data_IF_743709901828
#
_entry.id   IF_743709901828
#
_cell.length_a   1.000
_cell.length_b   1.000
_cell.length_c   1.000
_cell.angle_alpha   90.00
_cell.angle_beta   90.00
_cell.angle_gamma   90.00
#
_symmetry.space_group_name_H-M   'P 1'
#
loop_
_entity.id
_entity.type
_entity.pdbx_description
1 polymer ?
#
# COMPACT_ATOMS: atom_id res chain seq x y z
N UNK A 1 -7.43 -52.90 -23.65
CA UNK A 1 -9.18 -52.54 -23.96
C UNK A 1 -9.71 -51.57 -22.92
N UNK A 2 -8.95 -51.46 -22.02
CA UNK A 2 -9.59 -50.23 -21.29
C UNK A 2 -8.72 -48.72 -21.39
N UNK A 3 -7.74 -48.75 -22.02
CA UNK A 3 -6.85 -47.37 -22.18
C UNK A 3 -7.66 -46.46 -23.26
N UNK A 4 -8.67 -47.16 -24.04
CA UNK A 4 -9.11 -46.28 -25.76
C UNK A 4 -10.11 -45.97 -25.34
N UNK A 5 -10.90 -45.67 -24.00
CA UNK A 5 -12.26 -45.16 -23.42
C UNK A 5 -12.35 -43.63 -23.07
N UNK A 6 -10.77 -43.22 -22.83
CA UNK A 6 -10.44 -42.11 -22.60
C UNK A 6 -10.84 -41.09 -23.59
N UNK A 7 -12.20 -41.71 -23.97
CA UNK A 7 -12.06 -40.19 -25.37
C UNK A 7 -12.49 -38.77 -24.88
N UNK A 8 -11.37 -37.93 -24.58
CA UNK A 8 -10.83 -36.88 -24.05
C UNK A 8 -12.51 -35.88 -24.47
N UNK A 9 -13.26 -35.97 -23.16
CA UNK A 9 -14.36 -35.16 -23.53
C UNK A 9 -13.73 -33.50 -23.55
N UNK A 10 -14.09 -33.32 -24.53
CA UNK A 10 -13.79 -31.80 -25.13
C UNK A 10 -13.65 -30.78 -23.77
N UNK A 11 -12.59 -30.42 -23.25
CA UNK A 11 -12.62 -29.16 -22.15
C UNK A 11 -13.80 -27.63 -22.39
N UNK A 12 -15.18 -27.96 -21.58
CA UNK A 12 -16.00 -27.07 -22.15
C UNK A 12 -15.18 -25.96 -21.37
N UNK A 13 -14.70 -25.20 -22.32
CA UNK A 13 -14.34 -23.79 -21.99
C UNK A 13 -15.68 -23.05 -21.37
N UNK A 14 -15.94 -22.96 -20.46
CA UNK A 14 -16.77 -22.40 -19.69
C UNK A 14 -16.65 -20.76 -20.54
N UNK A 15 -17.86 -20.26 -20.93
CA UNK A 15 -18.38 -19.00 -21.90
C UNK A 15 -17.52 -17.94 -20.78
N UNK A 16 -16.68 -17.08 -21.11
CA UNK A 16 -16.20 -16.18 -20.25
C UNK A 16 -17.20 -15.67 -20.33
N UNK A 17 -17.32 -15.23 -18.89
CA UNK A 17 -18.69 -14.65 -18.31
C UNK A 17 -19.00 -13.13 -18.80
N UNK A 18 -19.94 -13.00 -19.09
CA UNK A 18 -20.30 -11.78 -20.07
C UNK A 18 -20.99 -10.78 -18.83
N UNK A 19 -20.06 -10.20 -18.25
CA UNK A 19 -20.25 -9.30 -17.13
C UNK A 19 -19.26 -8.97 -16.16
N UNK A 20 -19.38 -8.21 -15.50
CA UNK A 20 -17.96 -7.90 -14.15
C UNK A 20 -18.10 -8.96 -13.19
N UNK A 21 -17.00 -10.03 -12.72
CA UNK A 21 -17.39 -10.96 -11.60
C UNK A 21 -17.20 -9.98 -10.32
N UNK A 22 -18.39 -9.58 -9.80
CA UNK A 22 -18.04 -9.18 -8.27
C UNK A 22 -17.76 -9.57 -6.97
N UNK A 23 -18.41 -10.94 -7.51
CA UNK A 23 -18.11 -11.91 -6.48
C UNK A 23 -16.39 -12.26 -6.18
N UNK A 24 -15.52 -13.12 -7.62
CA UNK A 24 -14.15 -12.50 -7.64
C UNK A 24 -13.82 -11.76 -7.03
N UNK A 25 -14.00 -10.63 -8.02
CA UNK A 25 -13.19 -9.04 -7.52
C UNK A 25 -13.23 -9.09 -5.80
N UNK A 26 -14.21 -9.50 -5.30
CA UNK A 26 -14.97 -9.14 -3.63
C UNK A 26 -13.85 -10.40 -2.84
N UNK A 27 -13.96 -11.43 -3.50
CA UNK A 27 -13.14 -12.57 -2.71
C UNK A 27 -11.46 -12.67 -2.95
N UNK A 28 -10.91 -11.66 -4.06
CA UNK A 28 -9.46 -11.55 -4.23
C UNK A 28 -9.40 -10.68 -3.27
N UNK A 29 -10.48 -9.43 -3.20
CA UNK A 29 -10.04 -8.47 -2.19
C UNK A 29 -9.82 -8.50 -0.87
N UNK A 30 -10.92 -9.49 -0.42
CA UNK A 30 -11.38 -10.06 1.15
C UNK A 30 -9.79 -10.72 0.95
N UNK A 31 -9.28 -11.74 0.58
CA UNK A 31 -8.20 -12.43 0.60
C UNK A 31 -7.03 -11.76 0.86
N UNK A 32 -6.80 -10.36 0.33
CA UNK A 32 -5.40 -9.65 0.45
C UNK A 32 -5.90 -8.78 1.39
N UNK A 33 -6.95 -8.78 2.27
CA UNK A 33 -7.35 -7.92 3.46
C UNK A 33 -6.99 -8.36 4.32
N UNK A 34 -7.65 -10.18 4.42
CA UNK A 34 -7.62 -10.73 5.71
C UNK A 34 -5.56 -11.10 5.70
N UNK A 35 -5.23 -11.01 4.45
CA UNK A 35 -3.16 -11.55 5.00
C UNK A 35 -3.04 -10.53 6.10
N UNK A 36 -3.36 -9.12 5.53
CA UNK A 36 -2.42 -8.15 6.33
C UNK A 36 -3.28 -8.42 8.09
N UNK A 37 -4.23 -8.20 7.47
CA UNK A 37 -5.18 -8.66 9.13
C UNK A 37 -4.75 -9.48 9.61
N UNK A 38 -4.55 -10.87 9.29
CA UNK A 38 -4.16 -11.98 10.24
C UNK A 38 -3.07 -11.53 10.94
N UNK A 39 -1.92 -10.72 10.37
CA UNK A 39 -0.95 -10.10 11.53
C UNK A 39 -1.06 -8.81 11.80
N UNK A 40 -2.24 -8.36 12.30
CA UNK A 40 -2.15 -6.71 12.55
C UNK A 40 -1.21 -6.29 13.06
N UNK A 41 -0.67 -7.15 14.48
CA UNK A 41 0.27 -6.26 15.34
C UNK A 41 1.66 -6.13 14.40
N UNK A 42 2.12 -6.48 13.24
CA UNK A 42 3.04 -6.61 12.78
C UNK A 42 2.77 -5.27 11.71
N UNK A 43 1.64 -5.06 11.37
CA UNK A 43 1.25 -4.54 10.12
C UNK A 43 0.95 -2.84 10.56
N UNK A 44 0.71 -2.92 12.11
CA UNK A 44 0.07 -1.66 12.15
C UNK A 44 1.57 -0.97 13.47
N UNK A 45 1.74 -2.30 14.40
CA UNK A 45 2.65 -1.49 15.36
C UNK A 45 4.47 -1.18 14.63
N UNK A 46 4.45 -1.70 13.49
CA UNK A 46 5.78 -1.40 13.16
C UNK A 46 6.09 -0.01 12.33
N UNK A 47 4.90 0.52 11.99
CA UNK A 47 4.49 1.80 11.21
C UNK A 47 4.39 2.85 11.94
N UNK A 48 3.90 2.64 13.04
CA UNK A 48 3.59 3.35 14.39
C UNK A 48 4.56 3.82 14.88
N UNK A 49 5.65 2.58 15.22
CA UNK A 49 6.86 2.93 16.31
C UNK A 49 7.84 3.68 15.23
N UNK A 50 8.18 3.23 14.22
CA UNK A 50 9.30 4.16 13.38
C UNK A 50 8.90 5.50 12.99
N UNK A 51 7.50 5.85 13.04
CA UNK A 51 6.62 7.32 12.31
C UNK A 51 7.44 7.96 13.80
N UNK A 52 6.92 7.53 15.43
CA UNK A 52 7.31 8.47 16.03
C UNK A 52 8.45 8.25 16.62
N UNK A 53 9.40 7.42 16.65
CA UNK A 53 11.16 7.50 16.22
C UNK A 53 11.32 8.71 15.47
N UNK A 54 11.01 8.67 13.88
CA UNK A 54 11.48 9.74 13.04
C UNK A 54 10.83 11.10 13.74
N UNK A 55 9.30 11.20 14.04
CA UNK A 55 8.99 12.26 14.85
C UNK A 55 10.17 12.70 16.04
N UNK A 56 10.25 11.78 16.86
CA UNK A 56 11.38 12.19 17.90
C UNK A 56 12.47 12.53 17.79
N UNK A 57 13.04 11.87 16.76
CA UNK A 57 14.14 12.28 16.03
C UNK A 57 14.24 13.75 15.26
N UNK A 58 13.54 14.19 14.60
CA UNK A 58 13.66 15.11 14.24
C UNK A 58 12.93 15.95 15.20
N UNK A 59 12.25 15.81 16.20
CA UNK A 59 11.84 16.92 16.93
C UNK A 59 13.12 17.14 17.84
N UNK A 60 14.13 16.30 18.15
CA UNK A 60 14.89 16.77 18.88
C UNK A 60 16.32 17.36 18.48
N UNK A 61 16.23 16.58 17.08
CA UNK A 61 17.60 17.80 16.06
C UNK A 61 16.95 18.95 15.70
N UNK A 62 15.59 19.30 15.48
CA UNK A 62 15.80 20.25 14.74
C UNK A 62 14.24 21.10 15.23
N UNK A 63 13.85 20.51 16.80
CA UNK A 63 13.09 21.05 17.52
C UNK A 63 12.74 22.30 18.22
N UNK A 64 13.90 22.21 18.54
CA UNK A 64 14.20 23.54 19.40
C UNK A 64 14.02 25.35 18.88
N UNK A 65 12.60 25.45 19.04
CA UNK A 65 12.34 26.81 18.66
C UNK A 65 12.17 27.40 17.16
N UNK A 66 12.54 26.23 16.66
CA UNK A 66 12.45 26.39 14.85
C UNK A 66 11.27 26.13 14.59
N UNK A 67 10.41 27.16 13.97
CA UNK A 67 9.17 27.48 13.41
C UNK A 67 9.42 27.68 11.49
N UNK A 68 8.41 26.70 11.05
CA UNK A 68 7.89 26.41 9.70
C UNK A 68 6.97 27.00 9.29
N UNK A 69 6.93 28.55 8.52
CA UNK A 69 5.43 28.85 8.04
C UNK A 69 4.19 29.23 9.65
N UNK A 70 5.34 29.60 10.92
CA UNK A 70 4.75 29.65 11.95
C UNK A 70 4.44 29.02 12.49
N UNK A 71 4.62 27.80 12.04
CA UNK A 71 4.08 26.59 13.12
C UNK A 71 5.23 25.70 13.75
N UNK A 72 4.99 25.16 14.80
CA UNK A 72 6.14 24.70 15.18
C UNK A 72 6.90 23.43 14.19
N UNK A 73 8.28 23.16 14.43
CA UNK A 73 8.33 21.96 13.11
C UNK A 73 8.11 20.98 13.17
N UNK A 74 7.81 20.37 14.44
CA UNK A 74 7.02 18.91 15.12
C UNK A 74 5.33 18.56 14.04
N UNK A 75 5.02 19.95 14.65
CA UNK A 75 3.46 20.24 13.25
C UNK A 75 3.43 20.36 11.97
N UNK A 76 4.65 20.79 11.85
CA UNK A 76 4.97 20.50 10.11
C UNK A 76 5.11 19.56 9.74
N UNK A 77 5.65 18.72 10.76
CA UNK A 77 6.58 17.05 10.03
C UNK A 77 5.02 15.86 10.67
N UNK A 78 4.19 16.11 11.13
CA UNK A 78 3.47 15.39 11.16
C UNK A 78 2.65 14.68 10.24
N UNK A 79 2.09 15.61 9.52
CA UNK A 79 1.44 15.06 8.23
C UNK A 79 2.15 14.82 7.22
N UNK A 80 3.15 15.10 6.52
CA UNK A 80 4.45 14.56 5.95
C UNK A 80 4.49 12.77 6.49
N UNK A 81 4.74 12.83 7.68
CA UNK A 81 5.35 11.49 7.90
C UNK A 81 3.95 10.56 7.70
N UNK A 82 2.48 10.80 8.17
CA UNK A 82 1.77 10.31 7.52
C UNK A 82 1.46 10.45 6.73
N UNK A 83 1.66 10.73 5.53
CA UNK A 83 1.52 10.43 3.85
C UNK A 83 2.86 9.63 3.33
N UNK A 84 3.57 9.76 4.06
CA UNK A 84 4.60 8.74 3.76
C UNK A 84 4.83 7.34 4.19
N UNK A 85 3.73 7.12 5.46
CA UNK A 85 3.47 6.34 5.67
C UNK A 85 2.55 5.64 4.98
N UNK A 86 1.45 6.48 4.37
CA UNK A 86 0.15 5.91 3.13
C UNK A 86 0.84 5.33 2.04
N UNK A 87 2.20 5.87 1.61
CA UNK A 87 2.53 5.68 -0.07
C UNK A 87 3.25 4.41 0.65
N UNK A 88 4.35 4.63 1.39
CA UNK A 88 5.47 3.17 1.40
C UNK A 88 4.27 2.20 1.59
N UNK A 89 3.53 2.14 2.56
CA UNK A 89 2.48 0.91 2.87
C UNK A 89 1.55 0.74 1.82
N UNK A 90 0.81 1.56 0.87
CA UNK A 90 0.18 1.17 -0.38
C UNK A 90 1.07 0.20 -1.23
N UNK A 91 2.22 1.15 -1.66
CA UNK A 91 3.22 0.27 -2.56
C UNK A 91 3.58 -0.59 -2.31
N UNK A 92 4.05 -1.31 -0.64
CA UNK A 92 4.45 -2.50 -0.08
C UNK A 92 3.35 -3.32 0.25
N UNK A 93 2.67 -3.20 0.43
CA UNK A 93 0.70 -4.49 -0.06
C UNK A 93 1.09 -5.05 -1.13
N UNK A 94 0.91 -4.30 -2.47
CA UNK A 94 0.57 -4.74 -3.70
C UNK A 94 1.80 -5.45 -4.22
N UNK A 95 3.00 -4.66 -4.17
CA UNK A 95 4.18 -5.57 -4.58
C UNK A 95 4.64 -6.76 -3.67
N UNK A 96 4.70 -6.70 -2.39
CA UNK A 96 5.12 -7.79 -1.75
C UNK A 96 4.08 -9.10 -1.80
N UNK A 97 2.70 -8.94 -1.94
CA UNK A 97 1.59 -9.63 -1.97
C UNK A 97 1.81 -10.26 -3.86
N UNK A 98 2.15 -9.92 -4.85
CA UNK A 98 2.46 -10.70 -5.99
C UNK A 98 3.58 -11.23 -6.04
N UNK A 99 4.91 -10.54 -5.55
CA UNK A 99 6.07 -11.70 -5.44
C UNK A 99 6.19 -12.42 -4.61
N UNK A 100 5.33 -12.70 -3.79
CA UNK A 100 5.38 -13.55 -2.74
C UNK A 100 4.31 -15.12 -3.51
N UNK A 101 3.38 -14.29 -3.99
CA UNK A 101 2.31 -15.65 -4.60
C UNK A 101 3.29 -16.34 -5.68
N UNK A 102 4.11 -15.55 -6.60
CA UNK A 102 5.01 -15.88 -8.03
C UNK A 102 6.01 -17.16 -6.76
N UNK A 103 6.78 -16.05 -5.73
CA UNK A 103 7.54 -17.46 -5.32
C UNK A 103 7.27 -18.57 -4.46
N UNK A 104 6.02 -18.42 -3.97
CA UNK A 104 5.27 -19.51 -3.43
C UNK A 104 4.60 -20.49 -4.59
N UNK A 105 4.81 -20.60 -5.86
CA UNK A 105 3.81 -20.83 -7.06
C UNK A 105 2.60 -20.84 -7.06
N UNK A 106 2.05 -19.82 -5.91
CA UNK A 106 0.55 -19.86 -5.62
C UNK A 106 -0.45 -18.67 -6.35
N UNK A 107 0.54 -18.06 -7.64
CA UNK A 107 0.64 -17.08 -8.49
C UNK A 107 -1.13 -17.63 -9.19
N UNK A 108 -0.96 -19.16 -10.05
CA UNK A 108 -1.84 -19.83 -10.42
C UNK A 108 -3.04 -19.92 -9.89
N UNK A 109 -3.19 -20.16 -8.70
CA UNK A 109 -4.92 -19.86 -8.06
C UNK A 109 -5.55 -18.91 -8.38
N UNK A 110 -4.76 -17.39 -8.05
CA UNK A 110 -5.36 -16.07 -8.38
C UNK A 110 -5.59 -16.02 -9.82
N UNK A 111 -4.82 -16.22 -11.05
CA UNK A 111 -4.87 -16.37 -12.76
C UNK A 111 -6.26 -17.36 -12.87
N UNK A 112 -6.21 -18.25 -11.95
CA UNK A 112 -7.60 -19.36 -12.56
C UNK A 112 -8.55 -19.21 -12.50
N UNK A 113 -9.35 -18.20 -11.38
CA UNK A 113 -10.82 -18.04 -11.71
C UNK A 113 -11.06 -16.78 -13.14
N UNK A 114 -12.33 -16.70 -13.13
CA UNK A 114 -12.54 -16.19 -14.25
C UNK A 114 -12.84 -14.80 -14.04
N UNK A 115 -10.99 -14.05 -14.15
CA UNK A 115 -11.68 -12.61 -13.55
C UNK A 115 -10.64 -11.83 -14.52
N UNK A 116 -10.86 -11.05 -14.94
CA UNK A 116 -11.01 -10.08 -16.16
C UNK A 116 -9.21 -9.55 -15.74
N UNK A 117 -8.36 -9.11 -16.25
CA UNK A 117 -6.64 -8.03 -16.06
C UNK A 117 -7.32 -6.89 -15.04
N UNK A 118 -8.62 -6.40 -15.86
CA UNK A 118 -8.96 -4.97 -14.76
C UNK A 118 -9.33 -5.54 -13.55
N UNK A 119 -10.30 -6.79 -13.08
CA UNK A 119 -11.02 -7.00 -12.23
C UNK A 119 -9.74 -7.04 -11.10
N UNK A 120 -8.39 -7.70 -11.93
CA UNK A 120 -7.10 -8.14 -10.67
C UNK A 120 -6.66 -7.17 -10.57
N UNK A 121 -6.42 -6.24 -11.14
CA UNK A 121 -5.87 -4.49 -11.15
C UNK A 121 -6.46 -4.01 -9.91
N UNK A 122 -8.35 -3.93 -10.40
CA UNK A 122 -9.13 -3.09 -9.07
C UNK A 122 -8.92 -4.34 -8.24
N UNK A 123 -9.07 -5.42 -7.45
CA UNK A 123 -8.67 -6.05 -6.27
C UNK A 123 -7.05 -5.92 -5.62
N UNK A 124 -6.51 -6.09 -6.41
CA UNK A 124 -4.78 -5.94 -5.89
C UNK A 124 -4.63 -4.12 -5.48
N UNK A 125 -5.27 -3.50 -6.04
CA UNK A 125 -4.86 -1.48 -5.94
C UNK A 125 -5.68 -1.35 -4.95
N UNK A 126 -6.53 -2.14 -4.76
CA UNK A 126 -7.60 -1.13 -3.83
C UNK A 126 -7.57 -1.85 -2.11
N UNK A 127 -6.72 -3.33 -2.47
CA UNK A 127 -6.26 -4.02 -0.95
C UNK A 127 -5.20 -3.10 -0.69
N UNK A 128 -4.27 -2.66 -1.27
CA UNK A 128 -3.05 -1.61 -1.10
C UNK A 128 -3.34 -0.44 -0.96
N UNK A 129 -4.46 0.16 -0.97
CA UNK A 129 -4.80 1.38 -0.69
C UNK A 129 -5.49 1.74 1.04
N UNK A 130 -6.32 0.65 0.70
CA UNK A 130 -7.26 -0.01 2.29
C UNK A 130 -5.76 -0.20 3.14
N UNK A 131 -5.01 -0.62 3.19
CA UNK A 131 -4.00 -1.34 4.15
C UNK A 131 -3.41 0.34 4.08
N UNK A 132 -2.89 0.92 3.25
CA UNK A 132 -1.90 2.28 3.50
C UNK A 132 -2.73 2.99 4.34
N UNK A 133 -4.17 3.41 4.23
CA UNK A 133 -4.88 3.56 4.75
C UNK A 133 -5.66 3.28 6.21
N UNK A 134 -5.55 2.21 6.38
CA UNK A 134 -5.88 1.71 7.89
C UNK A 134 -4.38 1.84 8.61
N UNK A 135 -3.48 1.79 8.12
CA UNK A 135 -2.18 2.16 8.68
C UNK A 135 -1.87 3.54 9.28
N UNK A 136 -2.74 4.22 8.31
CA UNK A 136 -2.05 6.09 8.35
C UNK A 136 -3.19 6.15 9.32
N UNK A 137 -4.11 5.58 9.26
CA UNK A 137 -4.97 6.40 10.88
C UNK A 137 -4.54 5.82 11.90
N UNK A 138 -4.05 4.72 12.36
CA UNK A 138 -3.20 4.12 13.37
C UNK A 138 -2.17 5.09 13.51
N UNK A 139 -1.40 5.31 13.06
CA UNK A 139 -0.29 6.46 13.14
C UNK A 139 -0.66 7.84 13.42
N UNK A 140 -2.10 7.98 12.62
CA UNK A 140 -2.48 9.46 12.90
C UNK A 140 -3.06 9.15 14.44
N UNK A 141 -3.41 8.86 14.60
CA UNK A 141 -4.34 8.41 15.94
C UNK A 141 -2.99 8.76 17.02
N UNK A 142 -1.95 7.81 16.70
CA UNK A 142 -0.65 7.73 17.60
C UNK A 142 0.21 9.25 17.75
N UNK A 143 0.09 10.21 16.39
CA UNK A 143 0.48 11.13 16.55
C UNK A 143 -0.41 12.02 17.17
N UNK A 144 -1.46 12.24 16.97
CA UNK A 144 -2.40 13.35 17.56
C UNK A 144 -2.48 13.56 19.26
N UNK A 145 -2.18 11.75 19.59
CA UNK A 145 -1.77 12.16 21.19
C UNK A 145 -0.14 12.71 21.34
N UNK A 146 0.37 13.33 20.52
CA UNK A 146 1.48 13.90 20.80
C UNK A 146 1.62 15.34 20.21
N UNK A 147 1.43 15.46 19.33
CA UNK A 147 0.98 16.55 18.62
C UNK A 147 -0.30 17.68 18.30
N UNK A 148 -0.62 18.59 18.69
CA UNK A 148 -1.95 19.07 18.29
C UNK A 148 -2.26 19.52 16.72
N UNK A 149 -2.95 18.75 16.25
CA UNK A 149 -3.60 18.18 15.15
C UNK A 149 -4.66 19.71 14.60
N UNK A 150 -4.15 20.42 13.98
CA UNK A 150 -4.75 21.32 13.41
C UNK A 150 -5.42 21.35 11.84
N UNK A 151 -6.93 20.13 11.76
CA UNK A 151 -7.04 19.90 10.28
C UNK A 151 -8.22 21.43 10.09
N UNK A 152 -7.60 21.31 8.73
CA UNK A 152 -8.09 22.91 8.32
C UNK A 152 -9.04 22.35 6.75
N UNK A 153 -8.70 21.35 6.02
CA UNK A 153 -9.85 20.37 5.33
C UNK A 153 -9.50 19.26 5.20
N UNK A 154 -10.97 18.31 5.72
CA UNK A 154 -11.04 17.01 6.12
C UNK A 154 -11.24 16.72 4.32
N UNK A 155 -12.33 16.74 3.63
CA UNK A 155 -12.13 17.06 2.50
C UNK A 155 -10.51 16.60 1.37
N UNK A 156 -9.59 17.61 1.75
CA UNK A 156 -8.55 17.44 1.20
C UNK A 156 -7.98 16.38 1.50
N UNK A 157 -7.51 16.49 2.89
CA UNK A 157 -7.17 15.50 3.45
C UNK A 157 -7.47 13.88 2.68
N UNK A 158 -8.64 13.61 2.96
CA UNK A 158 -8.92 12.59 2.17
C UNK A 158 -8.61 12.34 0.54
N UNK A 159 -9.09 13.48 -0.16
CA UNK A 159 -8.95 13.11 -1.36
C UNK A 159 -7.16 12.63 -2.01
N UNK A 160 -6.64 13.67 -1.08
CA UNK A 160 -5.14 13.36 -1.41
C UNK A 160 -4.49 12.07 -0.76
N UNK A 161 -4.88 11.76 0.14
CA UNK A 161 -4.60 10.31 1.29
C UNK A 161 -5.10 8.97 -0.14
N UNK A 162 -6.31 8.92 -0.63
CA UNK A 162 -6.64 7.82 -1.15
C UNK A 162 -6.25 7.98 -2.74
N UNK A 163 -6.06 9.13 -3.05
CA UNK A 163 -5.38 9.38 -4.68
C UNK A 163 -3.59 8.92 -4.64
N UNK A 164 -2.99 9.02 -3.28
CA UNK A 164 -2.03 8.95 -3.01
C UNK A 164 -1.91 7.33 -3.32
N UNK A 165 -2.94 6.93 -1.89
CA UNK A 165 -2.44 5.00 -1.56
C UNK A 165 -2.86 4.50 -2.86
N UNK A 166 -4.29 5.34 -4.15
CA UNK A 166 -4.06 4.27 -5.00
C UNK A 166 -3.20 4.36 -6.19
N UNK A 167 -2.68 5.43 -6.54
CA UNK A 167 -1.03 5.69 -7.25
C UNK A 167 -0.21 4.53 -6.60
N UNK A 168 0.14 4.68 -5.35
CA UNK A 168 1.36 3.99 -4.99
C UNK A 168 1.12 2.37 -5.21
N UNK A 169 -0.61 1.80 -4.95
CA UNK A 169 -0.64 0.75 -5.33
C UNK A 169 -0.80 0.15 -6.26
N UNK A 170 -1.00 0.73 -7.43
CA UNK A 170 -0.77 0.72 -8.90
C UNK A 170 0.50 0.41 -9.11
N UNK A 171 1.66 1.40 -8.67
CA UNK A 171 3.27 1.26 -8.82
C UNK A 171 3.63 -0.13 -7.91
N UNK A 172 2.97 -0.24 -6.76
CA UNK A 172 3.32 -1.50 -6.24
C UNK A 172 3.23 -2.94 -6.99
N UNK A 173 1.70 -2.87 -8.01
CA UNK A 173 1.46 -3.85 -8.50
C UNK A 173 2.48 -3.91 -10.02
N UNK A 174 2.48 -2.58 -10.44
CA UNK A 174 3.61 -2.80 -11.18
C UNK A 174 5.08 -3.39 -11.58
N UNK A 175 5.53 -2.98 -9.89
CA UNK A 175 6.54 -3.71 -10.01
C UNK A 175 6.85 -5.15 -9.25
N UNK A 176 5.32 -5.81 -8.81
CA UNK A 176 5.02 -6.78 -8.33
C UNK A 176 4.78 -7.47 -9.42
N UNK A 177 4.29 -7.33 -10.49
CA UNK A 177 4.36 -8.00 -11.56
C UNK A 177 5.99 -7.95 -12.57
N UNK A 178 6.68 -7.22 -11.97
CA UNK A 178 8.49 -7.04 -13.29
C UNK A 178 9.36 -7.99 -12.06
N UNK A 179 8.81 -7.75 -10.65
CA UNK A 179 9.72 -8.33 -9.85
C UNK A 179 9.90 -10.32 -10.15
N UNK A 180 11.12 -10.46 -10.24
CA UNK A 180 11.39 -12.20 -10.11
C UNK A 180 11.32 -12.13 -8.50
N UNK A 181 12.00 -11.73 -8.06
CA UNK A 181 12.75 -12.01 -6.17
C UNK A 181 12.71 -10.81 -5.45
N UNK A 182 12.64 -11.02 -4.26
CA UNK A 182 12.36 -10.27 -3.16
C UNK A 182 13.34 -8.68 -3.83
N UNK A 183 14.54 -9.12 -3.84
CA UNK A 183 15.91 -7.86 -3.95
C UNK A 183 15.01 -7.18 -5.14
N UNK A 184 14.15 -7.58 -6.02
CA UNK A 184 13.88 -6.92 -7.01
C UNK A 184 13.33 -5.55 -6.40
N UNK A 185 11.79 -6.06 -5.57
CA UNK A 185 10.87 -4.95 -4.90
C UNK A 185 11.73 -4.35 -3.73
N UNK A 186 12.90 -4.95 -3.19
CA UNK A 186 13.07 -4.12 -2.22
C UNK A 186 14.87 -3.42 -2.48
N UNK A 187 14.97 -3.27 -3.25
CA UNK A 187 15.93 -2.43 -4.73
C UNK A 187 14.96 -1.22 -5.07
N UNK A 188 13.83 -1.32 -5.76
CA UNK A 188 12.76 -0.17 -5.82
C UNK A 188 12.21 0.86 -5.20
N UNK A 189 12.31 -0.32 -3.86
CA UNK A 189 11.46 0.51 -2.14
C UNK A 189 12.65 1.86 -1.78
N UNK A 190 13.95 0.87 -1.72
CA UNK A 190 15.10 1.79 -0.58
C UNK A 190 15.66 2.51 -1.76
N UNK A 191 15.77 2.27 -3.36
CA UNK A 191 16.57 3.40 -4.10
C UNK A 191 15.69 4.33 -4.64
N UNK A 192 14.36 4.05 -4.53
CA UNK A 192 13.33 4.63 -5.55
C UNK A 192 11.87 5.58 -4.52
N UNK A 193 10.98 4.41 -3.57
CA UNK A 193 10.24 4.80 -2.95
C UNK A 193 10.57 5.81 -2.31
N UNK A 194 11.54 5.46 -1.07
CA UNK A 194 11.98 5.93 0.38
C UNK A 194 12.62 7.27 0.06
N UNK A 195 13.62 7.65 -1.47
CA UNK A 195 14.18 8.67 -1.76
C UNK A 195 13.16 9.82 -2.14
N UNK A 196 12.34 9.45 -2.74
CA UNK A 196 10.93 10.38 -3.22
C UNK A 196 9.99 10.68 -2.16
N UNK A 197 9.89 9.76 -0.95
CA UNK A 197 9.13 10.11 0.09
C UNK A 197 9.92 10.82 0.41
N UNK A 198 10.94 11.34 0.75
CA UNK A 198 12.06 12.52 1.68
C UNK A 198 11.63 13.55 0.89
N UNK A 199 11.82 13.30 -0.36
CA UNK A 199 11.90 14.67 -1.35
C UNK A 199 10.37 14.92 -1.51
N UNK A 200 9.40 14.22 -1.08
CA UNK A 200 8.16 14.90 -1.02
C UNK A 200 7.62 16.29 -0.65
N UNK A 201 8.00 16.61 0.25
CA UNK A 201 7.98 17.92 1.01
C UNK A 201 7.29 17.38 2.53
N UNK A 202 7.79 15.95 2.78
CA UNK A 202 7.94 15.52 4.18
C UNK A 202 8.67 16.29 5.26
N UNK A 203 10.08 16.65 4.56
CA UNK A 203 10.81 17.75 5.85
C UNK A 203 11.14 18.83 5.85
N UNK A 204 10.88 19.46 4.35
CA UNK A 204 11.13 20.69 3.84
C UNK A 204 9.95 21.57 3.39
N UNK A 205 9.60 22.39 3.67
CA UNK A 205 8.77 23.08 2.68
C UNK A 205 9.11 23.67 1.40
N UNK A 206 8.14 23.09 0.08
CA UNK A 206 8.51 23.22 -0.98
C UNK A 206 8.69 24.99 -1.38
N UNK A 207 8.49 25.78 -0.88
CA UNK A 207 8.92 27.06 -0.62
C UNK A 207 10.58 27.28 -1.11
N UNK A 208 11.37 26.40 -0.55
CA UNK A 208 12.88 26.14 -0.57
C UNK A 208 13.34 25.67 -2.00
N UNK A 209 12.50 25.19 -2.57
CA UNK A 209 13.24 24.85 -4.24
C UNK A 209 12.50 26.01 -5.46
#
# INVERSE_FOLDING_TARGET
LILMQLKSKPLEIRPALTGANWRGLWTLYAKEVHRYVKIFGQTLLAPIITTLLFLTVFAVAFGGGRTVNGLPYVEFLAPGLLMMTILQNSFANTSTSLIQQKLNENIVDTLMPPLSAMELTIGFVFSGATRGLMVSIGVGASLALIVPVHIHSTAAIVFFAVGAALMMGSLGMMTGIWAEKFDHVSTITNFIILPLSFLSGTFFPITRF
#
